data_IF_563573905438
#
_entry.id   IF_563573905438
#
_cell.length_a   1.000
_cell.length_b   1.000
_cell.length_c   1.000
_cell.angle_alpha   90.00
_cell.angle_beta   90.00
_cell.angle_gamma   90.00
#
_symmetry.space_group_name_H-M   'P 1'
#
loop_
_entity.id
_entity.type
_entity.pdbx_description
1 polymer ?
#
# COMPACT_ATOMS: atom_id res chain seq x y z
N UNK A 1 7.61 12.33 9.88
CA UNK A 1 6.89 12.02 8.45
C UNK A 1 6.52 13.60 8.15
N UNK A 2 5.40 13.74 8.51
CA UNK A 2 4.78 15.34 7.99
C UNK A 2 5.72 16.39 7.64
N UNK A 3 6.73 16.45 8.61
CA UNK A 3 8.00 17.82 8.49
C UNK A 3 8.54 17.71 7.34
N UNK A 4 8.91 16.48 6.81
CA UNK A 4 10.09 15.64 6.00
C UNK A 4 9.54 16.10 4.49
N UNK A 5 7.72 15.68 4.44
CA UNK A 5 7.15 15.65 3.22
C UNK A 5 6.82 17.33 3.17
N UNK A 6 6.60 18.13 4.22
CA UNK A 6 6.87 19.65 3.73
C UNK A 6 7.91 20.31 3.23
N UNK A 7 9.21 19.67 4.43
CA UNK A 7 10.85 19.71 3.83
C UNK A 7 10.89 19.38 2.02
N UNK A 8 10.45 18.42 1.50
CA UNK A 8 10.18 17.96 0.38
C UNK A 8 9.56 19.01 -0.81
N UNK A 9 8.12 19.32 -0.35
CA UNK A 9 7.40 20.05 -0.62
C UNK A 9 6.73 20.96 0.35
N UNK A 10 7.05 22.63 0.57
CA UNK A 10 6.03 23.54 1.38
C UNK A 10 4.67 23.75 1.12
N UNK A 11 4.39 23.20 0.03
CA UNK A 11 2.87 23.31 -0.51
C UNK A 11 2.52 22.44 -0.55
N UNK A 12 2.53 20.93 -0.14
CA UNK A 12 2.76 19.30 -0.04
C UNK A 12 0.88 19.63 0.86
N UNK A 13 -0.06 18.75 0.38
CA UNK A 13 -1.33 18.80 1.09
C UNK A 13 -1.43 17.75 2.27
N UNK A 14 -0.64 17.53 3.23
CA UNK A 14 -0.46 16.36 4.02
C UNK A 14 -1.24 16.82 5.83
N UNK A 15 -2.30 15.75 6.03
CA UNK A 15 -2.89 15.79 7.02
C UNK A 15 -2.65 14.34 7.48
N UNK A 16 -2.70 15.39 8.85
CA UNK A 16 -2.10 13.71 10.21
C UNK A 16 -2.99 13.54 11.23
N UNK A 17 -3.49 12.93 11.60
CA UNK A 17 -4.70 12.50 12.91
C UNK A 17 -4.55 11.18 13.69
N UNK A 18 -5.03 11.55 14.48
CA UNK A 18 -5.20 9.83 15.80
C UNK A 18 -6.12 9.65 15.10
N UNK A 19 -5.95 7.84 15.27
CA UNK A 19 -7.33 6.63 15.02
C UNK A 19 -7.16 6.15 16.58
N UNK A 20 -8.62 6.45 17.37
CA UNK A 20 -8.58 5.82 18.81
C UNK A 20 -9.33 4.48 18.64
N UNK A 21 -8.91 3.29 19.14
CA UNK A 21 -9.90 2.42 19.70
C UNK A 21 -9.35 1.58 20.89
N UNK A 22 -10.02 0.63 21.60
CA UNK A 22 -9.97 0.17 23.21
C UNK A 22 -8.83 -0.29 23.16
N UNK A 23 -7.85 -0.80 22.22
CA UNK A 23 -6.68 -1.57 22.00
C UNK A 23 -5.11 -0.14 22.47
N UNK A 24 -5.87 1.04 21.44
CA UNK A 24 -5.04 1.98 21.43
C UNK A 24 -5.06 2.93 20.29
N UNK A 25 -3.91 3.50 20.24
CA UNK A 25 -4.15 4.60 18.70
C UNK A 25 -3.33 4.38 18.12
N UNK A 26 -3.44 4.78 17.08
CA UNK A 26 -2.50 5.04 15.60
C UNK A 26 -2.30 6.07 15.09
N UNK A 27 -1.52 6.83 14.20
CA UNK A 27 -1.61 8.67 13.68
C UNK A 27 -1.44 7.71 12.28
N UNK A 28 -3.11 7.92 11.51
CA UNK A 28 -3.21 8.66 9.89
C UNK A 28 -2.46 9.50 9.40
N UNK A 29 -2.02 9.27 8.58
CA UNK A 29 -0.86 10.64 7.19
C UNK A 29 -1.72 10.16 6.20
N UNK A 30 -2.51 11.44 5.44
CA UNK A 30 -2.97 11.36 4.23
C UNK A 30 -2.50 12.54 3.64
N UNK A 31 -2.00 12.39 2.15
CA UNK A 31 -1.31 13.21 1.59
C UNK A 31 -2.25 12.98 0.02
N UNK A 32 -2.51 14.26 -0.42
CA UNK A 32 -2.71 14.53 -1.43
C UNK A 32 -2.48 15.41 -2.29
N UNK A 33 -2.24 14.68 -3.30
CA UNK A 33 -1.57 15.48 -4.71
C UNK A 33 -2.06 15.74 -5.59
N UNK A 34 -2.55 16.75 -5.95
CA UNK A 34 -3.23 17.21 -6.85
C UNK A 34 -2.49 17.20 -8.41
N UNK A 35 -3.58 16.42 -9.43
CA UNK A 35 -2.89 16.75 -10.81
C UNK A 35 -3.34 17.88 -11.47
N UNK A 36 -3.23 18.05 -12.96
CA UNK A 36 -3.16 18.90 -13.51
C UNK A 36 -4.68 19.25 -14.27
N UNK A 37 -5.02 18.07 -14.53
CA UNK A 37 -6.54 17.46 -15.10
C UNK A 37 -7.26 16.68 -14.07
N UNK A 38 -6.81 16.63 -12.46
CA UNK A 38 -7.73 15.56 -11.76
C UNK A 38 -9.08 16.63 -11.00
N UNK A 39 -9.60 15.18 -10.46
CA UNK A 39 -11.22 15.78 -10.20
C UNK A 39 -10.69 16.86 -9.23
N UNK A 40 -9.50 16.94 -8.22
CA UNK A 40 -8.94 18.53 -7.48
C UNK A 40 -9.15 19.19 -8.25
N UNK A 41 -9.32 19.60 -9.12
CA UNK A 41 -9.38 20.83 -10.34
C UNK A 41 -10.99 20.95 -10.87
N UNK A 42 -11.95 20.02 -10.94
CA UNK A 42 -13.00 20.36 -11.40
C UNK A 42 -13.04 19.33 -12.50
N UNK A 43 -12.00 18.50 -13.07
CA UNK A 43 -11.49 18.24 -14.20
C UNK A 43 -11.53 16.31 -14.15
N UNK A 44 -11.65 16.07 -14.96
CA UNK A 44 -12.21 14.35 -15.46
C UNK A 44 -10.53 13.17 -15.44
N UNK A 45 -9.39 13.60 -15.43
CA UNK A 45 -8.70 12.86 -15.22
C UNK A 45 -8.84 12.17 -13.38
N UNK A 46 -8.65 10.99 -13.61
CA UNK A 46 -8.78 9.51 -12.48
C UNK A 46 -7.90 9.70 -11.62
N UNK A 47 -8.63 9.85 -10.07
CA UNK A 47 -8.17 9.49 -8.57
C UNK A 47 -7.39 8.18 -8.63
N UNK A 48 -6.51 8.03 -8.31
CA UNK A 48 -5.57 6.37 -7.75
C UNK A 48 -4.92 6.61 -5.84
N UNK A 49 -5.27 5.47 -5.42
CA UNK A 49 -5.42 5.65 -3.77
C UNK A 49 -3.83 4.84 -3.92
N UNK A 50 -2.93 5.00 -3.47
CA UNK A 50 -2.14 4.69 -3.06
C UNK A 50 -1.67 4.27 -1.47
N UNK A 51 -1.76 2.84 -1.19
CA UNK A 51 -2.22 2.45 0.57
C UNK A 51 -1.18 1.81 1.09
N UNK A 52 -0.39 2.21 1.86
CA UNK A 52 0.64 1.44 2.37
C UNK A 52 0.58 0.90 3.53
N UNK A 53 0.67 -0.70 3.91
CA UNK A 53 0.19 -1.34 5.14
C UNK A 53 1.80 -1.81 5.27
N UNK A 54 1.70 -2.17 6.70
CA UNK A 54 1.34 -1.82 8.10
C UNK A 54 2.29 -0.66 8.05
N UNK A 55 1.61 0.02 8.81
CA UNK A 55 2.53 1.39 9.50
C UNK A 55 3.21 1.07 11.37
N UNK A 56 3.65 -0.16 11.96
CA UNK A 56 3.49 -0.34 12.94
C UNK A 56 5.32 -0.08 13.37
N UNK A 57 5.70 0.27 14.26
CA UNK A 57 7.32 0.48 14.52
C UNK A 57 7.44 -0.26 15.70
N UNK A 58 7.00 -0.88 16.70
CA UNK A 58 7.01 -1.65 17.61
C UNK A 58 6.56 -3.01 17.48
N UNK A 59 6.91 -3.91 17.48
CA UNK A 59 7.03 -5.64 17.08
C UNK A 59 6.92 -5.89 18.47
N UNK A 60 8.15 -5.44 19.56
CA UNK A 60 8.51 -5.51 20.52
C UNK A 60 8.57 -5.17 21.42
N UNK A 61 8.06 -5.19 23.20
CA UNK A 61 7.50 -4.21 23.49
C UNK A 61 9.41 -3.77 24.17
N UNK A 62 10.31 -4.45 24.57
CA UNK A 62 11.71 -4.00 25.05
C UNK A 62 12.36 -3.41 23.74
N UNK A 63 12.36 -3.26 22.47
CA UNK A 63 12.96 -2.97 21.76
C UNK A 63 11.77 -2.19 20.74
N UNK A 64 11.73 -0.74 20.68
CA UNK A 64 10.96 0.05 19.93
C UNK A 64 11.88 0.40 18.33
N UNK A 65 11.70 -0.16 17.48
CA UNK A 65 12.43 -0.32 16.17
C UNK A 65 11.19 -0.33 14.54
N UNK A 66 11.84 0.09 13.93
CA UNK A 66 11.42 -0.34 12.15
C UNK A 66 11.90 -1.83 11.93
N UNK A 67 10.28 -2.25 11.42
CA UNK A 67 10.48 -3.93 11.32
C UNK A 67 9.81 -3.68 10.06
N UNK A 68 10.04 -4.91 8.93
CA UNK A 68 9.93 -5.16 7.42
C UNK A 68 8.69 -4.89 7.48
N UNK A 69 7.78 -5.34 8.44
CA UNK A 69 6.38 -5.03 8.20
C UNK A 69 5.98 -3.69 8.00
N UNK A 70 6.88 -2.64 8.20
CA UNK A 70 6.29 -0.92 8.11
C UNK A 70 6.98 -1.35 6.11
N UNK A 71 7.61 -1.80 5.62
CA UNK A 71 8.53 -1.73 4.27
C UNK A 71 6.55 -1.28 3.09
N UNK A 72 5.36 -1.43 3.36
CA UNK A 72 4.53 -1.28 2.28
C UNK A 72 4.14 -0.03 2.72
N UNK A 73 4.49 0.56 4.14
CA UNK A 73 4.45 2.00 4.55
C UNK A 73 5.22 3.11 4.03
N UNK A 74 6.84 2.44 4.25
CA UNK A 74 8.07 2.84 3.30
C UNK A 74 7.77 3.24 2.15
N UNK A 75 7.18 2.24 1.25
CA UNK A 75 6.87 2.23 -0.33
C UNK A 75 6.24 3.49 -0.49
N UNK A 76 4.91 3.25 0.30
CA UNK A 76 3.85 4.65 -0.26
C UNK A 76 4.58 5.79 0.10
N UNK A 77 5.14 6.15 1.27
CA UNK A 77 5.67 7.28 1.44
C UNK A 77 6.89 7.35 0.68
N UNK A 78 7.76 6.58 0.47
CA UNK A 78 9.07 6.98 -0.60
C UNK A 78 8.31 7.79 -2.00
N UNK A 79 6.97 6.96 -2.26
CA UNK A 79 6.24 7.35 -3.32
C UNK A 79 5.83 9.04 -3.36
N UNK A 80 5.11 9.14 -2.40
CA UNK A 80 4.63 10.36 -1.82
C UNK A 80 5.77 11.57 -2.41
N UNK A 81 7.12 11.49 -1.36
CA UNK A 81 8.11 12.31 -1.39
C UNK A 81 8.54 12.33 -2.90
N UNK A 82 8.75 11.46 -3.98
CA UNK A 82 9.19 11.55 -5.23
C UNK A 82 7.87 12.62 -6.04
N UNK A 83 6.44 11.74 -5.28
CA UNK A 83 5.67 12.98 -6.59
C UNK A 83 5.61 14.35 -6.13
N UNK A 84 5.86 14.57 -4.96
CA UNK A 84 6.24 16.45 -4.27
C UNK A 84 7.48 17.12 -4.71
N UNK A 85 8.53 16.05 -5.11
CA UNK A 85 9.80 16.73 -5.36
C UNK A 85 9.42 16.65 -6.51
N UNK A 86 8.85 15.87 -7.62
CA UNK A 86 8.14 16.09 -8.94
C UNK A 86 7.59 17.21 -9.12
N UNK A 87 6.56 17.61 -8.06
CA UNK A 87 5.64 18.64 -8.77
C UNK A 87 6.17 20.21 -7.82
N UNK A 88 7.58 20.06 -7.22
CA UNK A 88 8.14 21.20 -6.77
C UNK A 88 8.92 21.48 -7.70
N UNK A 89 9.20 20.83 -8.34
CA UNK A 89 10.34 20.84 -10.25
C UNK A 89 9.39 21.03 -11.30
N UNK A 90 8.09 21.04 -11.13
CA UNK A 90 6.94 22.05 -12.58
C UNK A 90 6.76 20.35 -12.91
N UNK A 91 7.35 19.11 -12.41
CA UNK A 91 6.68 18.14 -13.60
C UNK A 91 5.22 17.76 -11.98
N UNK A 92 4.10 17.49 -12.87
CA UNK A 92 2.21 17.27 -12.79
C UNK A 92 2.24 16.35 -13.40
N UNK A 93 1.15 15.54 -12.84
CA UNK A 93 0.86 14.46 -13.01
C UNK A 93 -0.67 14.92 -13.54
N UNK A 94 -1.34 14.08 -14.18
CA UNK A 94 -2.58 14.36 -14.98
C UNK A 94 -4.07 14.21 -13.98
N UNK A 95 -3.94 12.70 -13.51
CA UNK A 95 -4.63 12.42 -12.42
C UNK A 95 -4.16 12.57 -11.45
N UNK A 96 -5.54 12.75 -10.16
CA UNK A 96 -4.61 13.42 -8.70
C UNK A 96 -4.29 11.73 -8.27
N UNK A 97 -3.64 11.63 -6.98
CA UNK A 97 -2.98 11.01 -6.05
C UNK A 97 -3.12 11.00 -4.62
N UNK A 98 -4.18 10.13 -4.38
CA UNK A 98 -4.00 10.30 -2.75
C UNK A 98 -3.73 8.75 -1.71
N UNK A 99 -2.36 9.56 -0.98
CA UNK A 99 -1.54 8.12 -0.58
C UNK A 99 -2.25 8.09 1.12
N UNK A 100 -2.11 7.20 1.74
CA UNK A 100 -2.89 7.09 2.73
C UNK A 100 -1.95 5.85 3.47
N UNK A 101 -1.39 5.82 4.89
CA UNK A 101 -1.02 5.37 5.92
C UNK A 101 -0.61 5.50 7.33
N UNK A 102 -0.33 4.89 7.89
CA UNK A 102 -0.46 5.22 9.47
C UNK A 102 0.67 4.80 9.92
N UNK A 103 1.42 5.44 11.22
CA UNK A 103 2.43 5.17 12.07
C UNK A 103 2.00 4.73 13.74
N UNK A 104 2.34 3.90 14.11
CA UNK A 104 1.80 3.33 15.14
C UNK A 104 3.12 2.59 16.28
N UNK A 105 3.86 4.10 17.30
CA UNK A 105 5.38 3.58 17.61
C UNK A 105 4.61 2.35 18.39
N UNK A 106 3.46 2.36 19.16
CA UNK A 106 3.22 1.31 20.39
C UNK A 106 2.31 0.23 19.76
N UNK A 107 2.97 -0.05 18.94
CA UNK A 107 1.98 -1.27 18.38
C UNK A 107 1.64 -2.61 19.45
N UNK A 108 0.51 -3.14 19.65
CA UNK A 108 0.62 -4.31 20.53
C UNK A 108 0.46 -5.06 20.07
N UNK A 109 1.49 -6.57 20.78
CA UNK A 109 1.50 -7.77 20.32
C UNK A 109 1.23 -8.41 20.89
N UNK A 110 0.56 -9.75 20.11
CA UNK A 110 0.33 -10.67 20.98
C UNK A 110 1.24 -12.39 20.72
N UNK A 111 1.39 -13.00 21.52
CA UNK A 111 2.11 -14.11 21.67
C UNK A 111 1.98 -15.01 20.53
N UNK A 112 2.99 -15.25 19.66
CA UNK A 112 3.35 -15.92 18.80
C UNK A 112 4.60 -16.37 18.78
N UNK A 113 5.17 -17.85 18.17
CA UNK A 113 6.22 -18.47 18.08
C UNK A 113 6.45 -18.81 16.31
N UNK A 114 7.73 -18.27 16.19
CA UNK A 114 8.81 -17.68 17.01
C UNK A 114 8.90 -16.65 18.02
N UNK A 115 8.38 -15.70 17.46
CA UNK A 115 8.24 -14.24 18.29
C UNK A 115 6.36 -13.95 18.20
N UNK A 116 6.32 -12.52 19.27
CA UNK A 116 5.52 -12.09 19.69
C UNK A 116 4.95 -11.54 18.31
N UNK A 117 3.98 -11.44 17.74
CA UNK A 117 2.88 -10.90 16.23
C UNK A 117 2.35 -9.43 17.03
N UNK A 118 2.64 -8.93 16.02
CA UNK A 118 2.44 -7.41 16.09
C UNK A 118 0.85 -7.49 15.88
N UNK A 119 -0.11 -7.18 16.67
CA UNK A 119 -1.21 -6.31 16.47
C UNK A 119 -1.36 -5.02 16.37
N UNK A 120 -2.96 -4.71 15.62
CA UNK A 120 -3.45 -3.68 15.21
C UNK A 120 -4.06 -2.73 16.45
N UNK A 121 -4.04 -1.46 17.01
CA UNK A 121 -4.40 -0.94 17.87
C UNK A 121 -6.19 -0.72 17.47
N UNK A 122 -6.11 -0.52 16.08
CA UNK A 122 -7.36 -0.80 15.79
C UNK A 122 -8.56 -1.55 15.28
N UNK A 123 -9.69 -1.49 14.99
CA UNK A 123 -9.83 -2.79 13.89
C UNK A 123 -9.95 -2.37 12.81
N UNK A 124 -9.79 -3.49 11.40
CA UNK A 124 -9.32 -3.73 10.68
C UNK A 124 -10.19 -2.53 9.30
N UNK A 125 -11.76 -2.63 9.76
CA UNK A 125 -13.03 -2.21 9.13
C UNK A 125 -12.70 -0.57 9.50
N UNK A 126 -12.13 -0.29 10.49
CA UNK A 126 -12.16 1.24 10.80
C UNK A 126 -10.73 1.71 10.34
N UNK A 127 -9.68 0.75 9.96
CA UNK A 127 -8.69 1.32 9.29
C UNK A 127 -9.09 1.38 7.68
N UNK A 128 -9.35 0.84 7.22
CA UNK A 128 -10.36 0.52 5.68
C UNK A 128 -10.97 1.88 5.37
N UNK A 129 -11.93 2.19 6.53
CA UNK A 129 -12.82 3.49 6.35
C UNK A 129 -12.07 5.01 5.96
N UNK A 130 -10.95 4.56 7.01
CA UNK A 130 -9.95 6.01 7.11
C UNK A 130 -9.02 5.86 6.00
N UNK A 131 -8.14 5.09 5.51
CA UNK A 131 -7.86 4.63 4.29
C UNK A 131 -8.47 5.04 2.66
N UNK A 132 -9.94 4.69 1.98
CA UNK A 132 -10.46 4.27 1.39
C UNK A 132 -11.60 5.61 1.12
N UNK A 133 -11.69 6.34 0.42
CA UNK A 133 -12.71 7.05 -0.23
C UNK A 133 -13.67 7.05 -1.76
N UNK A 134 -14.71 7.46 -1.56
CA UNK A 134 -15.38 8.05 -2.65
C UNK A 134 -14.71 8.40 -4.00
N UNK A 135 -13.59 9.01 -3.62
CA UNK A 135 -12.83 10.04 -4.70
C UNK A 135 -11.45 9.10 -5.30
N UNK A 136 -11.66 7.86 -4.91
CA UNK A 136 -11.22 7.04 -5.51
C UNK A 136 -11.23 6.57 -6.86
N UNK A 137 -10.82 6.22 -7.90
CA UNK A 137 -11.17 5.39 -8.84
C UNK A 137 -10.82 3.86 -9.24
N UNK A 138 -9.54 3.94 -8.22
CA UNK A 138 -8.59 2.54 -8.41
C UNK A 138 -7.64 2.84 -7.42
N UNK A 139 -6.73 1.57 -6.70
CA UNK A 139 -6.49 1.11 -5.88
C UNK A 139 -5.31 0.57 -5.65
N UNK A 140 -3.90 0.86 -5.27
CA UNK A 140 -3.04 -0.24 -5.12
C UNK A 140 -2.61 0.04 -3.98
N UNK A 141 -2.95 -1.35 -3.18
CA UNK A 141 -2.16 -1.09 -1.63
C UNK A 141 -1.18 -2.20 -1.78
N UNK A 142 -0.27 -1.80 -0.80
CA UNK A 142 1.45 -1.95 -0.87
C UNK A 142 1.46 -2.77 0.54
N UNK A 143 1.84 -3.79 0.56
CA UNK A 143 2.35 -4.34 1.77
C UNK A 143 3.40 -5.42 1.57
N UNK A 144 4.19 -6.06 2.75
CA UNK A 144 4.80 -6.81 2.69
C UNK A 144 4.60 -8.31 2.95
N UNK A 145 5.02 -9.15 1.94
CA UNK A 145 4.05 -10.40 2.35
C UNK A 145 5.71 -11.45 2.18
N UNK A 146 6.32 -11.66 3.25
CA UNK A 146 7.51 -12.67 3.46
C UNK A 146 6.98 -14.04 3.36
N UNK A 147 8.39 -14.39 2.60
CA UNK A 147 7.74 -15.98 1.62
C UNK A 147 6.96 -17.01 2.47
N UNK A 148 6.42 -17.74 1.20
CA UNK A 148 5.65 -19.43 1.82
C UNK A 148 5.98 -19.53 0.69
N UNK A 149 5.22 -21.00 0.72
CA UNK A 149 5.08 -22.41 -0.17
C UNK A 149 4.24 -21.61 -1.73
N UNK A 150 3.61 -20.61 -1.45
CA UNK A 150 2.96 -20.10 -2.48
C UNK A 150 3.38 -19.02 -3.10
N UNK A 151 4.49 -18.08 -2.29
CA UNK A 151 5.06 -16.98 -2.94
C UNK A 151 6.24 -16.61 -2.33
N UNK A 152 7.02 -17.16 -3.13
CA UNK A 152 8.67 -17.09 -2.46
C UNK A 152 9.97 -16.34 -3.53
N UNK A 153 9.63 -15.84 -4.08
CA UNK A 153 10.83 -14.92 -4.98
C UNK A 153 11.16 -13.27 -4.32
N UNK A 154 11.88 -13.05 -4.40
CA UNK A 154 13.26 -11.51 -4.44
C UNK A 154 12.36 -11.04 -4.76
N UNK A 155 11.71 -9.70 -4.51
CA UNK A 155 11.65 -8.97 -5.01
C UNK A 155 10.27 -7.75 -4.72
N UNK A 156 9.26 -7.71 -5.67
CA UNK A 156 7.76 -7.07 -5.69
C UNK A 156 6.89 -8.20 -6.61
N UNK A 157 5.73 -7.99 -6.36
CA UNK A 157 4.49 -9.02 -7.04
C UNK A 157 3.06 -8.26 -7.00
N UNK A 158 2.38 -8.48 -7.97
CA UNK A 158 1.48 -7.83 -8.28
C UNK A 158 -0.03 -9.04 -8.11
N UNK A 159 -1.10 -8.82 -7.46
CA UNK A 159 -2.00 -10.05 -7.27
C UNK A 159 -2.69 -9.23 -8.58
N UNK A 160 -3.81 -10.45 -8.17
CA UNK A 160 -5.17 -10.35 -9.57
C UNK A 160 -6.27 -8.85 -9.12
N UNK A 161 -6.68 -8.44 -9.86
CA UNK A 161 -7.00 -7.31 -9.50
C UNK A 161 -8.84 -7.81 -8.87
N UNK A 162 -8.88 -7.36 -7.15
CA UNK A 162 -10.71 -6.97 -6.79
C UNK A 162 -11.52 -6.39 -6.98
N UNK A 163 -12.51 -6.58 -7.38
CA UNK A 163 -13.71 -5.26 -7.71
C UNK A 163 -15.11 -5.77 -7.27
N UNK A 164 -15.96 -5.19 -6.33
CA UNK A 164 -16.91 -5.46 -6.22
C UNK A 164 -17.22 -7.29 -5.31
N UNK A 165 -16.44 -8.06 -4.73
CA UNK A 165 -16.44 -9.04 -4.61
C UNK A 165 -15.81 -9.73 -5.31
N UNK A 166 -15.53 -9.64 -7.09
CA UNK A 166 -15.02 -10.35 -8.02
C UNK A 166 -13.48 -10.68 -7.95
N UNK A 167 -13.11 -11.66 -8.36
CA UNK A 167 -11.71 -11.94 -8.47
C UNK A 167 -11.21 -11.68 -9.64
N UNK A 168 -10.48 -10.62 -10.22
CA UNK A 168 -10.38 -10.54 -12.18
C UNK A 168 -8.83 -11.04 -12.20
N UNK A 169 -9.10 -10.90 -13.82
CA UNK A 169 -7.74 -11.01 -14.07
C UNK A 169 -6.78 -10.10 -13.61
N UNK A 170 -5.30 -10.40 -13.42
CA UNK A 170 -3.85 -9.61 -13.43
C UNK A 170 -4.35 -8.50 -14.55
N UNK A 171 -3.98 -7.60 -14.43
CA UNK A 171 -4.00 -6.19 -15.67
C UNK A 171 -2.75 -6.04 -16.39
N UNK A 172 -2.64 -6.45 -17.59
CA UNK A 172 -1.61 -6.52 -18.33
C UNK A 172 -0.69 -5.37 -18.09
N UNK A 173 -1.29 -3.81 -18.15
CA UNK A 173 -0.80 -2.73 -18.10
C UNK A 173 -0.48 -2.81 -16.46
N UNK A 174 -0.47 -3.82 -15.32
CA UNK A 174 0.32 -2.91 -14.62
C UNK A 174 1.19 -4.51 -14.12
N UNK A 175 1.72 -5.45 -15.16
CA UNK A 175 2.05 -6.45 -15.35
C UNK A 175 3.18 -5.34 -16.33
N UNK A 176 3.10 -4.77 -17.42
CA UNK A 176 3.84 -4.34 -18.05
C UNK A 176 4.68 -3.29 -17.46
N UNK A 177 4.07 -2.46 -16.34
CA UNK A 177 4.50 -1.27 -15.32
C UNK A 177 5.85 -2.39 -14.65
N UNK A 178 5.23 -3.51 -14.43
CA UNK A 178 6.15 -3.70 -13.26
C UNK A 178 7.35 -4.47 -14.06
N UNK A 179 7.48 -5.11 -15.25
CA UNK A 179 8.32 -5.50 -16.27
C UNK A 179 9.65 -3.99 -16.31
N UNK A 180 8.75 -3.02 -16.66
CA UNK A 180 9.42 -1.60 -16.96
C UNK A 180 10.40 -1.19 -15.58
N UNK A 181 9.47 -1.31 -14.64
CA UNK A 181 10.19 -0.58 -13.28
C UNK A 181 11.58 -1.69 -12.76
N UNK A 182 11.22 -3.08 -13.12
CA UNK A 182 12.12 -4.08 -12.75
C UNK A 182 13.02 -4.54 -13.37
N UNK A 183 13.18 -4.39 -14.67
CA UNK A 183 13.71 -4.93 -15.95
C UNK A 183 13.79 -6.76 -16.06
N UNK A 184 12.46 -7.21 -15.27
CA UNK A 184 12.54 -8.54 -15.04
C UNK A 184 10.74 -8.95 -15.04
N UNK A 185 10.85 -10.41 -15.88
CA UNK A 185 9.28 -10.52 -16.35
C UNK A 185 8.71 -10.61 -14.47
N UNK A 186 7.30 -10.29 -14.81
CA UNK A 186 6.65 -9.67 -13.94
C UNK A 186 5.77 -10.54 -12.78
N UNK A 187 6.06 -10.59 -11.51
CA UNK A 187 5.74 -11.70 -10.53
C UNK A 187 4.20 -11.41 -10.06
N UNK A 188 3.44 -12.77 -10.16
CA UNK A 188 1.74 -12.31 -9.61
C UNK A 188 1.37 -13.40 -9.06
N UNK A 189 0.93 -13.08 -7.55
CA UNK A 189 0.94 -13.85 -6.25
C UNK A 189 -0.92 -13.53 -6.35
N UNK A 190 -1.21 -14.63 -5.83
CA UNK A 190 -2.79 -15.53 -5.57
C UNK A 190 -3.21 -14.97 -4.37
N UNK A 191 -4.29 -14.63 -4.79
CA UNK A 191 -5.18 -14.42 -3.61
C UNK A 191 -5.48 -15.52 -2.96
N UNK A 192 -4.82 -16.25 -1.26
CA UNK A 192 -4.53 -17.33 -0.96
C UNK A 192 -5.23 -16.76 0.96
N UNK A 193 -5.17 -17.75 1.61
CA UNK A 193 -5.39 -17.82 2.78
C UNK A 193 -3.95 -17.78 3.54
N UNK A 194 -2.69 -18.34 2.35
CA UNK A 194 -1.62 -18.23 3.17
C UNK A 194 -0.69 -17.34 3.85
N UNK A 195 -1.59 -15.82 4.01
CA UNK A 195 -1.33 -14.83 4.63
C UNK A 195 -1.29 -14.93 5.92
N UNK A 196 0.13 -14.64 6.79
CA UNK A 196 0.28 -15.24 7.79
C UNK A 196 -0.78 -14.61 9.00
N UNK A 197 -1.51 -13.30 8.63
CA UNK A 197 -1.90 -12.48 9.57
C UNK A 197 -3.72 -12.79 9.21
N UNK A 198 -4.60 -14.11 10.90
CA UNK A 198 -5.80 -13.73 11.23
C UNK A 198 -5.90 -12.36 10.79
N UNK A 199 -7.38 -12.18 10.29
CA UNK A 199 -8.69 -11.24 10.30
C UNK A 199 -8.98 -10.58 11.44
N UNK A 200 -9.49 -9.52 12.37
CA UNK A 200 -10.79 -9.35 13.20
C UNK A 200 -11.88 -9.85 12.85
N UNK A 201 -12.30 -9.55 11.39
CA UNK A 201 -13.49 -9.46 10.33
C UNK A 201 -13.66 -11.11 10.02
N UNK A 202 -12.70 -12.41 10.54
CA UNK A 202 -13.12 -13.50 9.64
C UNK A 202 -12.93 -13.79 8.05
N UNK A 203 -12.44 -12.52 6.89
CA UNK A 203 -11.97 -12.65 6.00
C UNK A 203 -11.10 -13.70 5.51
N UNK A 204 -10.96 -14.72 5.98
CA UNK A 204 -9.80 -15.57 5.45
C UNK A 204 -9.46 -16.12 3.84
N UNK A 205 -10.65 -15.89 3.12
CA UNK A 205 -10.51 -15.74 1.64
C UNK A 205 -9.86 -14.92 0.75
N UNK A 206 -9.46 -13.41 1.33
CA UNK A 206 -8.79 -12.56 1.15
C UNK A 206 -7.36 -12.12 2.18
N UNK A 207 -6.40 -12.00 0.87
CA UNK A 207 -5.21 -11.34 2.00
C UNK A 207 -5.28 -10.15 2.72
N UNK A 208 -4.13 -10.06 3.48
CA UNK A 208 -4.67 -8.64 4.38
C UNK A 208 -4.23 -7.29 3.51
N UNK A 209 -2.91 -7.45 2.15
CA UNK A 209 -2.85 -5.97 1.72
C UNK A 209 -3.90 -5.77 0.83
N UNK A 210 -5.10 -6.91 0.25
CA UNK A 210 -6.21 -6.42 -0.16
C UNK A 210 -7.62 -6.12 0.87
N UNK A 211 -7.64 -5.93 1.34
CA UNK A 211 -8.75 -6.03 2.88
C UNK A 211 -9.25 -4.40 2.42
N UNK A 212 -8.73 -3.73 1.76
CA UNK A 212 -9.59 -2.20 1.30
C UNK A 212 -10.49 -2.34 0.68
N UNK A 213 -10.40 -3.54 -0.23
CA UNK A 213 -11.59 -3.79 -1.79
C UNK A 213 -12.77 -3.95 -0.66
N UNK A 214 -12.56 -4.34 0.57
CA UNK A 214 -13.87 -4.57 1.63
C UNK A 214 -14.35 -3.27 1.80
N UNK A 215 -13.97 -2.25 1.62
CA UNK A 215 -14.73 -0.96 1.79
C UNK A 215 -15.08 -0.05 0.37
N UNK A 216 -14.74 -0.54 -0.38
CA UNK A 216 -14.74 -0.18 -1.77
C UNK A 216 -15.75 -0.34 -2.80
N UNK A 217 -15.87 0.42 -3.61
CA UNK A 217 -16.34 -0.46 -5.09
C UNK A 217 -15.12 -0.19 -6.81
N UNK A 218 -14.25 0.41 -5.84
CA UNK A 218 -12.89 0.62 -6.89
C UNK A 218 -12.31 -0.16 -6.76
N UNK A 219 -11.44 -1.00 -8.46
CA UNK A 219 -10.67 -1.91 -8.36
C UNK A 219 -9.30 -1.87 -7.77
N UNK A 220 -9.16 -2.54 -6.78
CA UNK A 220 -8.00 -2.94 -6.18
C UNK A 220 -7.16 -4.00 -6.31
N UNK A 221 -6.02 -3.97 -6.77
CA UNK A 221 -4.69 -4.82 -6.37
C UNK A 221 -3.57 -4.65 -5.17
N UNK A 222 -3.83 -6.02 -4.63
CA UNK A 222 -1.93 -5.64 -3.46
C UNK A 222 -1.11 -5.73 -4.22
N UNK A 223 -0.02 -4.64 -4.03
CA UNK A 223 1.98 -4.69 -4.26
C UNK A 223 2.14 -5.39 -2.95
N UNK A 224 2.79 -6.81 -3.36
CA UNK A 224 3.66 -7.19 -2.50
C UNK A 224 5.20 -7.49 -2.44
N UNK A 225 5.77 -6.68 -0.90
CA UNK A 225 7.46 -6.79 -0.42
C UNK A 225 7.31 -8.34 -0.47
N UNK A 226 8.05 -9.09 -1.24
CA UNK A 226 8.32 -10.22 -1.45
C UNK A 226 9.57 -11.12 -0.92
N UNK A 227 9.31 -12.14 0.04
CA UNK A 227 11.12 -13.04 0.44
C UNK A 227 11.28 -14.16 -0.02
N UNK A 228 12.42 -14.71 -0.13
CA UNK A 228 12.19 -16.03 -1.03
C UNK A 228 12.04 -17.10 0.55
N UNK A 229 12.15 -16.56 1.51
CA UNK A 229 11.97 -17.27 2.77
C UNK A 229 11.32 -17.02 3.90
N UNK A 230 10.49 -17.74 4.46
CA UNK A 230 9.51 -17.20 5.32
C UNK A 230 10.44 -16.28 6.50
N UNK A 231 10.19 -15.56 7.05
CA UNK A 231 10.77 -14.44 7.90
C UNK A 231 9.48 -14.43 9.16
N UNK A 232 9.82 -13.56 9.97
CA UNK A 232 9.07 -13.45 11.45
C UNK A 232 9.30 -11.36 10.76
N UNK A 233 8.45 -10.85 10.08
CA UNK A 233 8.51 -9.67 9.46
C UNK A 233 8.45 -9.03 10.51
N UNK A 234 7.82 -8.72 11.89
CA UNK A 234 7.74 -7.76 12.74
C UNK A 234 8.61 -8.17 13.66
N UNK A 235 9.36 -9.13 13.58
CA UNK A 235 10.61 -9.43 14.51
C UNK A 235 11.99 -9.00 13.82
N UNK A 236 12.14 -8.95 12.59
CA UNK A 236 13.56 -9.42 11.92
C UNK A 236 14.22 -8.16 11.44
N UNK A 237 13.43 -7.41 11.12
CA UNK A 237 13.49 -5.94 10.47
C UNK A 237 14.39 -6.38 9.22
N UNK A 238 13.96 -6.81 8.29
CA UNK A 238 14.46 -7.73 7.34
C UNK A 238 14.20 -6.81 6.11
N UNK A 239 14.17 -5.55 6.37
CA UNK A 239 14.08 -4.69 5.05
C UNK A 239 15.08 -4.79 3.97
N UNK A 240 14.55 -4.69 2.74
CA UNK A 240 15.50 -4.76 1.16
C UNK A 240 15.34 -3.58 0.49
N UNK A 241 15.88 -2.67 0.77
CA UNK A 241 16.22 -1.25 0.18
C UNK A 241 15.53 -1.58 -1.29
N UNK A 242 16.38 -2.41 -1.86
CA UNK A 242 16.44 -2.68 -3.50
C UNK A 242 14.92 -2.50 -3.70
N UNK A 243 13.92 -3.45 -3.00
CA UNK A 243 12.59 -4.42 -3.40
C UNK A 243 11.75 -3.16 -3.03
N UNK A 244 12.05 -2.91 -1.82
CA UNK A 244 11.05 -1.00 -1.46
C UNK A 244 11.39 -0.02 -2.16
N UNK A 245 12.73 0.21 -3.12
CA UNK A 245 12.51 1.33 -3.85
C UNK A 245 12.21 1.00 -5.28
N UNK A 246 12.10 -0.53 -5.41
CA UNK A 246 11.08 -0.93 -6.79
C UNK A 246 9.60 -0.79 -6.23
N UNK A 247 9.09 -1.27 -4.95
CA UNK A 247 7.30 -0.83 -5.19
C UNK A 247 7.69 0.42 -4.86
N UNK A 248 8.35 1.22 -4.65
CA UNK A 248 8.05 3.09 -4.82
C UNK A 248 8.07 3.66 -6.45
N UNK A 249 8.98 3.59 -6.72
CA UNK A 249 8.52 3.31 -8.55
C UNK A 249 7.40 2.64 -9.20
N UNK A 250 7.13 1.34 -9.03
CA UNK A 250 5.84 0.79 -9.03
C UNK A 250 4.58 1.63 -8.60
N UNK A 251 4.13 1.61 -8.17
CA UNK A 251 3.87 2.88 -7.45
C UNK A 251 3.09 4.51 -8.47
N UNK A 252 4.65 4.85 -8.26
CA UNK A 252 4.80 6.38 -8.66
C UNK A 252 4.60 5.62 -10.18
N UNK A 253 4.84 5.34 -11.24
CA UNK A 253 4.83 4.72 -12.72
C UNK A 253 3.28 4.28 -12.78
N UNK A 254 2.50 3.77 -11.97
CA UNK A 254 0.93 3.28 -11.93
C UNK A 254 0.27 4.66 -11.97
N UNK A 255 0.64 5.28 -10.88
CA UNK A 255 0.16 6.66 -11.14
C UNK A 255 -0.02 7.35 -12.15
N UNK A 256 1.08 7.72 -12.98
CA UNK A 256 1.40 8.35 -13.82
C UNK A 256 0.57 8.10 -15.19
N UNK A 257 0.73 6.33 -15.37
CA UNK A 257 0.06 5.68 -16.19
C UNK A 257 -1.88 5.71 -15.91
N UNK A 258 -2.11 5.40 -14.95
CA UNK A 258 -3.07 5.70 -14.64
C UNK A 258 -4.10 7.30 -14.88
N UNK A 259 -2.70 8.20 -14.53
CA UNK A 259 -4.08 9.40 -14.25
C UNK A 259 -4.00 10.39 -15.80
N UNK A 260 -3.06 9.26 -16.66
CA UNK A 260 -3.08 9.29 -18.13
C UNK A 260 -3.92 8.81 -19.12
N UNK A 261 -5.02 7.41 -18.14
CA UNK A 261 -5.61 7.05 -18.76
C UNK A 261 -5.57 5.91 -19.60
N UNK A 262 -3.73 5.43 -19.70
CA UNK A 262 -3.06 4.35 -20.45
C UNK A 262 -3.08 3.27 -19.65
N UNK A 263 -3.09 3.10 -18.41
CA UNK A 263 -3.27 1.47 -17.55
C UNK A 263 -4.83 1.73 -16.95
N UNK A 264 -4.93 0.33 -17.12
CA UNK A 264 -6.43 0.15 -16.55
C UNK A 264 -6.00 -1.70 -15.96
N UNK A 265 -6.98 -1.35 -14.37
CA UNK A 265 -6.67 -2.35 -13.83
C UNK A 265 -7.59 -3.29 -13.64
N UNK A 266 -8.67 -3.15 -14.89
CA UNK A 266 -9.24 -4.34 -15.56
C UNK A 266 -9.40 -3.99 -16.72
N UNK A 267 -10.09 -5.08 -17.40
CA UNK A 267 -10.37 -5.03 -18.83
C UNK A 267 -12.56 -5.04 -18.84
N UNK A 268 -12.97 -3.66 -19.25
CA UNK A 268 -14.48 -3.53 -18.69
C UNK A 268 -15.36 -4.46 -19.39
N UNK A 269 -14.63 -4.49 -20.75
CA UNK A 269 -15.47 -5.94 -21.52
C UNK A 269 -15.41 -7.59 -20.42
N UNK A 270 -14.51 -7.60 -19.97
CA UNK A 270 -14.78 -8.78 -18.91
C UNK A 270 -15.71 -8.90 -17.89
N UNK A 271 -15.43 -7.43 -17.48
CA UNK A 271 -16.73 -6.81 -16.05
C UNK A 271 -18.17 -7.14 -16.43
#
# INVERSE_FOLDING_TARGET
MKAYLLSVNPQADVTVYPLHAPKGKTDMIRIKIPGTRGKSKGMDAPTIGLLGRLGGLGARPEVIGFVSDGDGALAALSAAAKLLDMQKNGDYLEGDVIISTHICPDAPTRPHEPVPFMDSPVEMAQMNAEEVSDELDAIVSVDTTKGNRIINHRGIAVSNTVKEGYILRCSEDLLNIMERVTGRLPQVFSLSTQDITPYANNLYHLNSILQPCTATAAPTVGLAIVTERAVAGCATGTTQFADVEAAARFLVETAKDFGRGVCSFYDKEEY
#
